data_IF_041873746419
#
_entry.id   IF_041873746419
#
_cell.length_a   1.000
_cell.length_b   1.000
_cell.length_c   1.000
_cell.angle_alpha   90.00
_cell.angle_beta   90.00
_cell.angle_gamma   90.00
#
_symmetry.space_group_name_H-M   'P 1'
#
loop_
_entity.id
_entity.type
_entity.pdbx_description
1 polymer ?
#
# COMPACT_ATOMS: atom_id res chain seq x y z
N UNK A 1 1.11 30.20 4.87
CA UNK A 1 0.29 30.46 4.88
C UNK A 1 -0.85 29.21 4.30
N UNK A 2 -2.62 29.40 3.98
CA UNK A 2 -3.46 28.42 4.70
C UNK A 2 -3.41 27.09 3.63
N UNK A 3 -3.40 27.60 2.03
CA UNK A 3 -3.75 26.56 1.14
C UNK A 3 -2.59 26.37 0.57
N UNK A 4 -2.14 25.44 -0.28
CA UNK A 4 -1.06 24.42 -1.04
C UNK A 4 -0.88 25.74 -1.58
N UNK A 5 -1.36 25.94 -2.65
CA UNK A 5 -1.35 26.99 -3.87
C UNK A 5 -0.11 28.12 -2.99
N UNK A 6 -0.74 28.63 -2.11
CA UNK A 6 0.00 30.26 -1.60
C UNK A 6 1.22 29.48 -0.83
N UNK A 7 1.20 27.57 -0.05
CA UNK A 7 2.35 27.32 0.46
C UNK A 7 3.61 27.14 -0.76
N UNK A 8 3.12 26.64 -1.72
CA UNK A 8 4.34 26.24 -3.39
C UNK A 8 4.62 27.86 -3.19
N UNK A 9 3.75 29.16 -3.52
CA UNK A 9 4.40 30.36 -4.01
C UNK A 9 5.40 30.89 -2.52
N UNK A 10 4.83 30.75 -1.22
CA UNK A 10 5.74 31.31 -0.33
C UNK A 10 7.19 30.59 0.22
N UNK A 11 7.42 28.76 -0.50
CA UNK A 11 8.34 28.62 -0.64
C UNK A 11 9.20 29.07 -1.80
N UNK A 12 8.46 28.88 -2.82
CA UNK A 12 9.16 29.35 -3.81
C UNK A 12 9.88 31.05 -3.36
N UNK A 13 9.36 31.76 -2.67
CA UNK A 13 9.74 33.30 -2.37
C UNK A 13 11.06 33.30 -1.32
N UNK A 14 10.87 32.03 -0.66
CA UNK A 14 12.04 32.18 0.13
C UNK A 14 13.29 31.37 -0.57
N UNK A 15 13.17 30.43 -1.72
CA UNK A 15 14.06 30.21 -2.46
C UNK A 15 14.70 31.65 -2.92
N UNK A 16 13.69 32.18 -3.89
CA UNK A 16 14.33 33.52 -4.15
C UNK A 16 15.03 34.48 -3.35
N UNK A 17 14.62 34.57 -1.90
CA UNK A 17 15.46 35.92 -0.76
C UNK A 17 16.36 34.74 -0.50
N UNK A 18 17.14 33.91 -1.07
CA UNK A 18 18.30 33.02 -0.59
C UNK A 18 17.83 32.46 1.22
N UNK A 19 16.92 32.05 1.40
CA UNK A 19 16.44 30.87 2.35
C UNK A 19 16.26 29.82 1.68
N UNK A 20 17.46 29.30 1.19
CA UNK A 20 17.10 28.34 0.18
C UNK A 20 16.48 27.00 1.30
N UNK A 21 17.54 26.37 2.68
CA UNK A 21 17.38 25.57 3.15
C UNK A 21 15.74 25.15 3.27
N UNK A 22 14.91 26.67 4.23
CA UNK A 22 13.89 26.69 3.96
C UNK A 22 12.82 25.80 3.54
N UNK A 23 13.28 26.80 2.03
CA UNK A 23 12.50 26.10 0.65
C UNK A 23 12.85 24.54 0.55
N UNK A 24 13.92 23.74 0.46
CA UNK A 24 13.70 22.60 0.07
C UNK A 24 13.16 21.93 1.63
N UNK A 25 13.07 22.31 2.69
CA UNK A 25 11.69 21.42 3.79
C UNK A 25 10.70 21.67 3.07
N UNK A 26 10.01 22.63 2.82
CA UNK A 26 9.15 23.48 2.96
C UNK A 26 8.72 22.06 1.11
N UNK A 27 9.14 22.24 -0.10
CA UNK A 27 9.34 22.00 -1.20
C UNK A 27 9.69 20.11 -0.79
N UNK A 28 10.63 18.93 -0.32
CA UNK A 28 10.04 18.06 -0.18
C UNK A 28 8.91 17.73 0.75
N UNK A 29 8.17 18.17 1.95
CA UNK A 29 6.83 18.61 2.22
C UNK A 29 5.22 18.47 1.48
N UNK A 30 5.66 18.96 0.29
CA UNK A 30 4.66 19.94 -0.60
C UNK A 30 5.07 18.28 -1.67
N UNK A 31 6.14 17.78 -1.99
CA UNK A 31 6.22 17.33 -2.83
C UNK A 31 5.81 15.33 -2.54
N UNK A 32 6.01 14.98 -1.24
CA UNK A 32 5.73 13.60 -0.97
C UNK A 32 4.02 13.39 -0.94
N UNK A 33 3.42 13.02 -1.91
CA UNK A 33 1.97 13.15 -2.28
C UNK A 33 1.70 12.73 -3.97
N UNK A 34 0.77 11.46 -3.35
CA UNK A 34 0.45 10.85 -4.67
C UNK A 34 -0.35 11.72 -5.68
N UNK A 35 -0.71 12.76 -5.13
CA UNK A 35 -1.72 13.82 -5.82
C UNK A 35 -1.24 15.09 -6.67
N UNK A 36 -1.92 15.41 -7.91
CA UNK A 36 -1.35 16.35 -8.26
C UNK A 36 -1.71 17.69 -7.80
N UNK A 37 -0.54 18.42 -7.32
CA UNK A 37 -0.38 19.76 -6.76
C UNK A 37 -0.65 20.93 -7.67
N UNK A 38 -0.71 22.09 -7.14
CA UNK A 38 -1.08 23.04 -7.93
C UNK A 38 0.06 23.37 -8.94
N UNK A 39 -0.29 24.13 -10.21
CA UNK A 39 0.86 24.42 -10.52
C UNK A 39 1.53 25.91 -10.40
N UNK A 40 1.43 26.18 -9.64
CA UNK A 40 2.43 27.12 -8.98
C UNK A 40 3.70 26.48 -8.25
N UNK A 41 3.46 25.25 -7.47
CA UNK A 41 4.37 24.37 -7.05
C UNK A 41 5.68 23.88 -8.01
N UNK A 42 4.74 23.98 -9.99
CA UNK A 42 6.05 23.35 -10.51
C UNK A 42 7.38 24.32 -10.37
N UNK A 43 7.34 25.22 -10.58
CA UNK A 43 8.14 26.40 -10.72
C UNK A 43 8.80 25.96 -9.26
N UNK A 44 8.46 25.80 -8.20
CA UNK A 44 9.43 25.72 -6.64
C UNK A 44 9.80 23.80 -6.80
N UNK A 45 9.47 22.35 -7.19
CA UNK A 45 9.78 21.95 -7.41
C UNK A 45 10.86 21.63 -8.92
N UNK A 46 11.00 22.45 -9.98
CA UNK A 46 11.78 22.90 -10.93
C UNK A 46 13.37 23.47 -10.21
N UNK A 47 13.21 24.47 -9.48
CA UNK A 47 14.16 24.84 -8.95
C UNK A 47 14.63 24.35 -7.99
N UNK A 48 14.38 23.08 -6.73
CA UNK A 48 14.70 22.34 -6.02
C UNK A 48 15.25 21.47 -6.86
N UNK A 49 14.88 20.63 -7.97
CA UNK A 49 15.18 19.66 -8.53
C UNK A 49 17.06 20.64 -9.10
N UNK A 50 16.55 21.13 -9.91
CA UNK A 50 18.01 22.15 -10.49
C UNK A 50 19.11 22.53 -9.54
N UNK A 51 18.66 22.89 -8.05
CA UNK A 51 19.83 22.66 -7.37
C UNK A 51 20.70 21.16 -6.92
N UNK A 52 19.97 20.48 -7.54
CA UNK A 52 20.67 19.32 -7.12
C UNK A 52 20.57 18.39 -5.58
N UNK A 53 19.75 19.36 -5.01
CA UNK A 53 19.14 19.06 -3.33
C UNK A 53 17.90 17.92 -3.29
N UNK A 54 17.64 17.49 -4.47
CA UNK A 54 16.28 16.82 -4.29
C UNK A 54 16.66 15.48 -4.25
N UNK A 55 16.84 14.64 -3.18
CA UNK A 55 16.92 13.16 -2.61
C UNK A 55 16.20 12.64 -4.10
N UNK A 56 17.09 11.56 -4.44
CA UNK A 56 16.77 10.63 -6.07
C UNK A 56 15.66 9.26 -4.91
N UNK A 57 15.77 9.52 -3.91
CA UNK A 57 15.02 8.57 -3.43
C UNK A 57 13.21 9.32 -3.13
N UNK A 58 13.61 10.14 -2.74
CA UNK A 58 12.50 11.54 -2.64
C UNK A 58 11.21 11.39 -4.09
N UNK A 59 12.17 11.35 -4.91
CA UNK A 59 11.28 11.28 -6.06
C UNK A 59 10.57 9.91 -6.58
N UNK A 60 11.14 9.00 -6.47
CA UNK A 60 11.15 7.19 -6.63
C UNK A 60 9.86 7.18 -5.15
N UNK A 61 9.99 7.60 -4.38
CA UNK A 61 8.91 7.86 -3.51
C UNK A 61 7.37 8.45 -4.05
N UNK A 62 7.29 9.71 -4.40
CA UNK A 62 6.56 10.49 -5.44
C UNK A 62 5.81 9.35 -6.40
N UNK A 63 6.51 8.81 -7.14
CA UNK A 63 6.12 8.15 -8.22
C UNK A 63 5.10 6.76 -8.00
N UNK A 64 5.74 6.51 -6.26
CA UNK A 64 4.81 5.06 -5.78
C UNK A 64 3.86 5.93 -5.01
N UNK A 65 3.90 6.60 -4.23
CA UNK A 65 2.40 7.64 -4.51
C UNK A 65 1.36 7.86 -4.83
N UNK A 66 2.30 8.31 -6.23
CA UNK A 66 1.00 8.44 -7.69
C UNK A 66 0.19 7.69 -7.63
N UNK A 67 1.45 6.41 -8.19
CA UNK A 67 0.62 5.06 -8.38
C UNK A 67 -0.34 4.54 -7.11
N UNK A 68 -0.03 4.47 -5.74
CA UNK A 68 -0.77 3.84 -4.68
C UNK A 68 -2.05 4.64 -5.01
N UNK A 69 -1.96 6.19 -5.21
CA UNK A 69 -3.31 6.96 -5.52
C UNK A 69 -4.09 7.03 -6.81
N UNK A 70 -3.72 5.60 -7.26
CA UNK A 70 -4.09 6.15 -8.89
C UNK A 70 -4.06 6.90 -9.86
N UNK A 71 -2.69 7.57 -9.55
CA UNK A 71 -2.87 8.96 -10.39
C UNK A 71 -1.58 8.39 -11.48
N UNK A 72 -2.02 7.61 -12.29
CA UNK A 72 -1.02 7.04 -13.59
C UNK A 72 -0.73 8.28 -14.15
N UNK A 73 -1.67 9.17 -14.39
CA UNK A 73 -1.04 10.19 -15.57
C UNK A 73 -0.33 10.91 -14.88
N UNK A 74 0.17 10.98 -13.11
CA UNK A 74 1.73 11.25 -12.46
C UNK A 74 2.46 10.77 -12.67
N UNK A 75 1.82 9.35 -12.46
CA UNK A 75 3.10 8.62 -12.66
C UNK A 75 4.05 8.63 -13.88
N UNK A 76 3.78 8.79 -15.20
CA UNK A 76 3.76 8.92 -16.40
C UNK A 76 4.60 10.02 -16.89
N UNK A 77 4.17 11.15 -16.12
CA UNK A 77 5.18 12.38 -16.36
C UNK A 77 6.30 12.27 -15.37
N UNK A 78 5.90 11.78 -14.27
CA UNK A 78 6.91 11.52 -13.15
C UNK A 78 8.58 10.59 -13.74
N UNK A 79 8.04 9.26 -14.69
CA UNK A 79 8.73 8.34 -15.12
C UNK A 79 9.34 8.93 -16.72
N UNK A 80 8.75 9.70 -16.83
CA UNK A 80 9.01 10.20 -18.33
C UNK A 80 10.26 11.34 -17.76
N UNK A 81 10.14 11.90 -16.48
CA UNK A 81 11.28 13.36 -16.10
C UNK A 81 12.27 12.20 -15.29
N UNK A 82 11.97 10.57 -15.17
CA UNK A 82 12.95 10.28 -14.31
C UNK A 82 14.74 10.87 -14.22
N UNK A 83 15.18 11.02 -12.58
CA UNK A 83 16.86 11.05 -12.99
C UNK A 83 17.68 10.23 -13.65
N UNK A 84 18.87 10.44 -14.29
CA UNK A 84 19.36 9.52 -15.48
C UNK A 84 19.66 7.89 -14.96
N UNK A 85 20.17 7.96 -13.71
CA UNK A 85 19.96 6.56 -12.67
C UNK A 85 19.58 5.77 -12.69
N UNK A 86 18.30 5.87 -13.12
CA UNK A 86 16.67 5.15 -13.42
C UNK A 86 15.81 5.28 -14.42
N UNK A 87 16.58 5.95 -15.47
CA UNK A 87 15.63 5.88 -16.68
C UNK A 87 15.56 4.65 -16.92
N UNK A 88 16.79 3.25 -16.83
CA UNK A 88 15.98 1.91 -17.82
C UNK A 88 14.81 1.84 -16.95
N UNK A 89 14.66 1.80 -16.22
CA UNK A 89 13.11 1.19 -15.83
C UNK A 89 11.88 2.10 -15.56
N UNK A 90 12.21 3.48 -16.36
CA UNK A 90 11.09 4.42 -16.79
C UNK A 90 9.93 4.06 -17.69
N UNK A 91 9.94 3.57 -18.57
CA UNK A 91 9.18 2.58 -19.54
C UNK A 91 8.60 1.58 -18.68
N UNK A 92 9.47 0.72 -18.12
CA UNK A 92 8.98 -0.45 -17.08
C UNK A 92 7.78 0.26 -15.99
N UNK A 93 7.76 1.39 -15.45
CA UNK A 93 6.91 2.09 -14.70
C UNK A 93 5.79 2.66 -15.09
N UNK A 94 6.11 2.98 -16.62
CA UNK A 94 4.86 4.07 -17.07
C UNK A 94 4.07 2.55 -17.69
N UNK A 95 4.58 1.42 -17.98
CA UNK A 95 3.67 0.16 -18.51
C UNK A 95 3.05 -0.15 -17.68
N UNK A 96 3.98 -0.48 -16.03
CA UNK A 96 3.03 -0.76 -14.94
C UNK A 96 1.79 -0.28 -14.28
N UNK A 97 1.84 1.00 -14.60
CA UNK A 97 1.13 2.16 -14.28
C UNK A 97 -0.06 2.36 -15.32
N UNK A 98 -0.51 1.67 -16.36
CA UNK A 98 -1.12 1.85 -17.65
C UNK A 98 -1.97 0.55 -17.32
N UNK A 99 -1.72 -0.34 -17.35
CA UNK A 99 -1.92 -1.70 -16.51
C UNK A 99 -1.08 -2.86 -15.98
N UNK A 100 -1.67 -2.72 -14.46
CA UNK A 100 -1.07 -3.42 -13.71
C UNK A 100 -1.04 -4.99 -13.68
N UNK A 101 -1.52 -5.50 -14.60
CA UNK A 101 -1.36 -7.02 -15.19
C UNK A 101 0.05 -7.43 -15.70
N UNK A 102 0.49 -6.16 -16.02
CA UNK A 102 2.56 -6.17 -16.45
C UNK A 102 3.07 -6.28 -15.33
N UNK A 103 2.58 -6.43 -13.99
CA UNK A 103 3.02 -6.61 -12.61
C UNK A 103 4.11 -7.75 -12.85
N UNK A 104 4.01 -8.78 -13.21
CA UNK A 104 5.25 -10.08 -13.54
C UNK A 104 6.06 -9.76 -14.48
N UNK A 105 5.57 -9.34 -15.85
CA UNK A 105 7.01 -8.90 -16.67
C UNK A 105 7.96 -7.89 -15.80
N UNK A 106 7.38 -6.81 -15.20
CA UNK A 106 7.59 -5.97 -14.37
C UNK A 106 8.74 -5.84 -13.60
N UNK A 107 8.40 -7.23 -12.54
CA UNK A 107 9.42 -7.98 -11.57
C UNK A 107 10.52 -8.75 -12.04
N UNK A 108 10.34 -9.43 -13.44
CA UNK A 108 10.90 -9.82 -14.34
C UNK A 108 12.03 -8.93 -14.75
N UNK A 109 11.83 -8.18 -15.25
CA UNK A 109 12.56 -7.15 -16.48
C UNK A 109 13.40 -6.03 -15.53
N UNK A 110 13.10 -5.65 -14.26
CA UNK A 110 13.94 -4.47 -13.21
C UNK A 110 14.59 -5.28 -12.32
N UNK A 111 15.84 -4.61 -11.96
CA UNK A 111 16.45 -5.48 -10.75
C UNK A 111 15.95 -5.32 -9.66
N UNK A 112 15.53 -6.25 -8.40
CA UNK A 112 14.98 -6.44 -7.41
C UNK A 112 15.44 -5.44 -5.96
N UNK A 113 14.71 -4.42 -5.76
CA UNK A 113 15.21 -3.54 -5.24
C UNK A 113 14.07 -3.08 -4.10
N UNK A 114 14.06 -2.14 -3.53
CA UNK A 114 13.04 -1.72 -1.95
C UNK A 114 12.00 -1.15 -3.08
N UNK A 115 12.35 0.11 -3.80
CA UNK A 115 11.89 1.15 -4.73
C UNK A 115 10.61 -0.50 -5.75
N UNK A 116 11.14 -1.48 -6.27
CA UNK A 116 11.02 -2.05 -7.72
C UNK A 116 10.12 -3.12 -6.82
N UNK A 117 9.79 -3.83 -5.58
CA UNK A 117 9.36 -4.55 -4.76
C UNK A 117 7.83 -3.29 -4.43
N UNK A 118 7.96 -2.59 -3.89
CA UNK A 118 7.37 -1.59 -3.61
C UNK A 118 5.91 -1.19 -4.84
N UNK A 119 6.68 -0.82 -5.70
CA UNK A 119 5.89 -0.68 -7.26
C UNK A 119 4.62 -1.86 -7.68
N UNK A 120 5.56 -3.29 -7.13
CA UNK A 120 4.72 -4.44 -7.99
C UNK A 120 3.67 -4.93 -6.79
N UNK A 121 4.03 -4.69 -5.67
CA UNK A 121 2.87 -4.69 -4.66
C UNK A 121 1.80 -3.73 -4.65
N UNK A 122 1.91 -2.54 -4.76
CA UNK A 122 0.71 -1.68 -5.46
C UNK A 122 0.38 -2.04 -6.84
N UNK A 123 0.83 -2.62 -7.95
CA UNK A 123 -0.04 -3.22 -9.12
C UNK A 123 -0.04 -4.41 -8.97
N UNK A 124 0.24 -5.16 -7.67
CA UNK A 124 -0.06 -6.36 -7.21
C UNK A 124 -1.82 -6.46 -6.66
N UNK A 125 -1.55 -5.30 -5.49
CA UNK A 125 -3.02 -4.89 -5.14
C UNK A 125 -4.24 -4.51 -5.94
N UNK A 126 -3.62 -4.58 -7.27
CA UNK A 126 -4.39 -3.43 -8.39
C UNK A 126 -4.81 -5.16 -9.20
N UNK A 127 -3.91 -5.60 -9.64
CA UNK A 127 -4.76 -7.13 -10.04
C UNK A 127 -5.42 -7.87 -8.59
N UNK A 128 -5.38 -8.12 -7.60
CA UNK A 128 -6.22 -8.70 -6.91
C UNK A 128 -7.41 -7.96 -6.95
N UNK A 129 -7.56 -6.65 -7.31
CA UNK A 129 -9.04 -6.41 -6.79
C UNK A 129 -9.92 -6.57 -8.05
N UNK A 130 -8.73 -7.00 -9.52
CA UNK A 130 -9.75 -7.54 -10.80
C UNK A 130 -9.67 -8.64 -10.79
N UNK A 131 -8.98 -9.53 -10.10
CA UNK A 131 -8.69 -10.74 -9.87
C UNK A 131 -8.05 -11.55 -8.91
N UNK A 132 -8.75 -12.22 -7.90
CA UNK A 132 -8.20 -12.61 -6.65
C UNK A 132 -7.61 -14.08 -6.57
N UNK A 133 -7.78 -14.64 -7.92
CA UNK A 133 -7.30 -16.35 -8.10
C UNK A 133 -6.07 -15.61 -8.95
N UNK A 134 -6.19 -15.29 -9.95
CA UNK A 134 -5.16 -15.00 -10.94
C UNK A 134 -3.74 -14.01 -9.50
N UNK A 135 -4.11 -13.25 -9.10
CA UNK A 135 -3.50 -12.71 -7.99
C UNK A 135 -2.73 -13.70 -7.14
N UNK A 136 -3.84 -14.43 -6.61
CA UNK A 136 -3.69 -15.82 -5.56
C UNK A 136 -2.12 -16.99 -6.42
N UNK A 137 -2.59 -17.22 -7.57
CA UNK A 137 -1.30 -18.28 -8.09
C UNK A 137 -0.54 -17.42 -8.34
N UNK A 138 -0.30 -16.22 -8.60
CA UNK A 138 0.83 -14.97 -8.91
C UNK A 138 1.96 -14.89 -7.77
N UNK A 139 1.65 -15.07 -6.49
CA UNK A 139 2.52 -15.19 -5.75
C UNK A 139 3.91 -15.59 -5.57
N UNK A 140 4.13 -17.05 -5.82
CA UNK A 140 4.90 -17.55 -6.16
C UNK A 140 6.27 -17.11 -7.14
N UNK A 141 5.47 -17.24 -8.36
CA UNK A 141 6.41 -16.01 -9.24
C UNK A 141 7.16 -14.66 -8.98
N UNK A 142 5.96 -13.84 -8.50
CA UNK A 142 6.66 -12.67 -7.58
C UNK A 142 7.96 -13.08 -6.31
N UNK A 143 7.23 -13.57 -6.00
CA UNK A 143 8.45 -14.38 -4.69
C UNK A 143 9.66 -14.05 -5.32
N UNK A 144 9.60 -15.11 -6.61
CA UNK A 144 11.07 -15.56 -7.17
C UNK A 144 11.28 -14.53 -7.80
N UNK A 145 10.86 -14.10 -8.27
CA UNK A 145 11.23 -12.41 -9.36
C UNK A 145 11.81 -11.49 -9.42
N UNK A 146 11.42 -11.42 -7.70
CA UNK A 146 12.25 -9.91 -7.27
C UNK A 146 12.27 -10.55 -5.65
N UNK A 147 12.88 -12.10 -5.04
CA UNK A 147 13.51 -12.25 -4.07
C UNK A 147 12.46 -11.32 -2.56
N UNK A 148 11.43 -12.01 -3.07
CA UNK A 148 10.81 -11.15 -1.43
C UNK A 148 11.08 -12.08 -0.42
N UNK A 149 11.03 -11.65 0.80
CA UNK A 149 11.40 -12.06 1.60
C UNK A 149 9.87 -12.46 2.94
N UNK A 150 9.66 -12.80 3.70
CA UNK A 150 8.86 -13.52 4.36
C UNK A 150 7.76 -12.72 4.55
N UNK A 151 8.59 -11.26 4.97
CA UNK A 151 7.31 -9.67 5.18
C UNK A 151 6.42 -9.75 3.89
N UNK A 152 7.53 -9.37 3.03
CA UNK A 152 6.82 -9.27 1.72
C UNK A 152 6.16 -10.00 1.11
N UNK A 153 6.59 -11.39 1.08
CA UNK A 153 5.87 -12.42 1.00
C UNK A 153 4.10 -12.41 1.85
N UNK A 154 4.39 -12.16 2.72
CA UNK A 154 2.86 -12.21 3.73
C UNK A 154 2.09 -10.60 3.47
N UNK A 155 2.81 -9.85 2.84
CA UNK A 155 2.09 -8.78 2.83
C UNK A 155 1.12 -9.22 1.11
N UNK A 156 1.76 -9.47 0.35
CA UNK A 156 1.16 -9.96 -0.56
C UNK A 156 -0.26 -11.01 -0.60
N UNK A 157 0.16 -11.93 0.33
CA UNK A 157 -0.84 -12.69 0.91
C UNK A 157 -2.06 -12.07 1.24
N UNK A 158 -1.79 -10.93 2.43
CA UNK A 158 -2.73 -9.86 3.15
C UNK A 158 -3.78 -9.45 1.85
N UNK A 159 -2.75 -9.08 0.70
CA UNK A 159 -3.37 -8.13 -0.19
C UNK A 159 -4.65 -9.51 -0.73
N UNK A 160 -4.43 -10.24 -1.12
CA UNK A 160 -5.54 -11.52 -1.84
C UNK A 160 -6.67 -11.91 -0.68
N UNK A 161 -5.95 -11.84 0.37
CA UNK A 161 -6.79 -12.63 1.82
C UNK A 161 -7.67 -11.05 2.02
N UNK A 162 -7.48 -9.89 1.77
CA UNK A 162 -8.76 -9.06 1.54
C UNK A 162 -9.95 -9.00 0.31
N UNK A 163 -9.43 -9.79 -0.69
CA UNK A 163 -9.95 -9.76 -1.62
C UNK A 163 -11.07 -11.62 -1.59
N UNK A 164 -10.51 -12.54 -1.00
CA UNK A 164 -11.44 -13.26 -0.67
C UNK A 164 -12.25 -13.33 0.50
N UNK A 165 -12.98 -12.36 0.68
CA UNK A 165 -13.63 -11.93 2.05
C UNK A 165 -14.99 -12.39 1.32
N UNK A 166 -16.06 -12.31 0.41
CA UNK A 166 -16.99 -12.51 -0.40
C UNK A 166 -17.79 -14.09 -0.11
N UNK A 167 -18.69 -14.22 -0.53
CA UNK A 167 -19.32 -15.20 -0.59
C UNK A 167 -19.75 -16.63 -1.64
N UNK A 168 -19.05 -15.79 -2.80
CA UNK A 168 -18.59 -16.24 -4.17
C UNK A 168 -17.35 -17.16 -4.03
N UNK A 169 -16.66 -17.43 -2.60
CA UNK A 169 -15.14 -18.11 -2.57
C UNK A 169 -14.98 -19.59 -2.59
N UNK A 170 -14.74 -20.24 -2.90
CA UNK A 170 -14.37 -21.99 -3.34
C UNK A 170 -13.72 -22.33 -2.01
N UNK A 171 -14.14 -23.13 -0.98
CA UNK A 171 -13.44 -24.03 -0.18
C UNK A 171 -11.93 -24.47 -0.12
N UNK A 172 -11.46 -24.17 -1.39
CA UNK A 172 -9.94 -24.30 -1.61
C UNK A 172 -9.65 -22.56 -1.34
N UNK A 173 -9.93 -21.42 -1.71
CA UNK A 173 -9.48 -20.29 -1.31
C UNK A 173 -10.05 -20.22 -0.10
N UNK A 174 -11.08 -20.25 0.22
CA UNK A 174 -11.09 -20.12 1.68
C UNK A 174 -10.13 -20.82 2.73
N UNK A 175 -9.24 -21.79 2.44
CA UNK A 175 -8.55 -22.90 2.83
C UNK A 175 -7.49 -22.06 2.62
N UNK A 176 -7.12 -21.22 1.79
CA UNK A 176 -6.10 -20.42 1.51
C UNK A 176 -6.01 -19.11 2.13
N UNK A 177 -6.93 -18.83 2.44
CA UNK A 177 -7.39 -17.23 2.73
C UNK A 177 -7.21 -17.05 4.23
N UNK A 178 -7.68 -18.59 4.81
CA UNK A 178 -7.76 -18.61 6.14
C UNK A 178 -6.29 -19.08 6.74
N UNK A 179 -5.52 -19.74 6.25
CA UNK A 179 -3.96 -19.61 6.04
C UNK A 179 -2.60 -18.73 6.24
N UNK A 180 -3.60 -18.05 4.95
CA UNK A 180 -2.65 -16.49 4.77
C UNK A 180 -3.04 -15.63 5.92
N UNK A 181 -4.38 -15.74 6.52
CA UNK A 181 -4.50 -14.77 7.69
C UNK A 181 -3.80 -15.09 9.17
N UNK A 182 -3.85 -16.41 9.10
CA UNK A 182 -3.38 -17.30 10.75
C UNK A 182 -1.70 -16.74 10.67
N UNK A 183 -1.14 -16.37 9.40
CA UNK A 183 0.22 -16.13 9.26
C UNK A 183 0.32 -14.59 9.58
N UNK A 184 -0.86 -13.77 9.26
CA UNK A 184 -0.97 -12.26 9.04
C UNK A 184 -0.85 -11.33 10.46
N UNK A 185 -0.11 -9.96 10.67
CA UNK A 185 0.02 -9.44 11.72
C UNK A 185 -0.69 -8.13 11.51
N UNK A 186 -1.47 -8.37 10.84
CA UNK A 186 -2.56 -7.06 10.17
C UNK A 186 -3.93 -7.33 10.60
N UNK A 187 -4.07 -6.56 11.95
CA UNK A 187 -5.19 -6.28 12.95
C UNK A 187 -6.45 -6.11 12.17
N UNK A 188 -6.72 -5.20 10.77
CA UNK A 188 -7.49 -5.00 10.44
C UNK A 188 -7.98 -5.92 9.56
N UNK A 189 -6.82 -6.97 9.40
CA UNK A 189 -7.26 -7.91 8.12
C UNK A 189 -7.88 -9.28 9.26
N UNK A 190 -7.55 -9.39 10.25
CA UNK A 190 -8.42 -10.23 11.56
C UNK A 190 -9.78 -9.71 11.50
N UNK A 191 -9.76 -8.52 12.31
CA UNK A 191 -11.03 -7.88 12.33
C UNK A 191 -11.79 -8.17 11.50
N UNK A 192 -11.79 -7.77 10.38
CA UNK A 192 -12.43 -8.55 9.10
C UNK A 192 -12.90 -9.71 9.13
N UNK A 193 -11.96 -10.43 9.32
CA UNK A 193 -12.26 -12.67 9.19
C UNK A 193 -12.97 -12.87 10.44
N UNK A 194 -13.32 -11.86 11.56
CA UNK A 194 -13.98 -11.75 12.78
C UNK A 194 -15.12 -11.29 12.41
N UNK A 195 -15.44 -10.20 11.85
CA UNK A 195 -16.74 -9.60 10.75
C UNK A 195 -17.24 -10.87 10.09
N UNK A 196 -16.15 -11.31 9.57
CA UNK A 196 -16.75 -12.74 8.49
C UNK A 196 -18.05 -13.49 9.00
N UNK A 197 -16.96 -13.98 10.33
CA UNK A 197 -17.56 -15.13 11.34
C UNK A 197 -19.08 -14.68 12.18
N UNK A 198 -19.27 -13.58 12.50
CA UNK A 198 -20.29 -12.91 12.86
C UNK A 198 -21.22 -13.06 11.64
N UNK A 199 -21.03 -12.57 10.40
CA UNK A 199 -21.97 -12.56 9.62
C UNK A 199 -22.48 -13.73 8.89
N UNK A 200 -21.84 -14.93 8.97
CA UNK A 200 -22.40 -16.42 8.96
C UNK A 200 -22.21 -16.89 10.10
N UNK A 201 -22.84 -16.72 11.16
CA UNK A 201 -23.32 -17.26 12.49
C UNK A 201 -22.14 -18.42 12.60
N UNK A 202 -21.12 -18.43 12.06
CA UNK A 202 -19.93 -19.30 12.74
C UNK A 202 -19.49 -19.08 14.26
N UNK A 203 -19.92 -19.64 14.59
CA UNK A 203 -19.83 -19.65 16.50
C UNK A 203 -18.16 -20.04 16.97
N UNK A 204 -17.61 -21.20 16.09
CA UNK A 204 -16.41 -22.11 15.92
C UNK A 204 -15.57 -21.00 15.18
N UNK A 205 -15.31 -20.31 14.43
CA UNK A 205 -14.69 -19.41 13.86
C UNK A 205 -14.53 -17.76 14.51
N UNK A 206 -15.59 -17.52 15.24
CA UNK A 206 -15.92 -16.53 15.91
C UNK A 206 -14.62 -16.31 17.04
N UNK A 207 -14.58 -17.37 18.31
CA UNK A 207 -14.04 -17.25 18.95
C UNK A 207 -12.60 -17.88 18.13
N UNK A 208 -12.24 -18.44 17.27
CA UNK A 208 -10.88 -18.64 16.77
C UNK A 208 -10.49 -17.22 16.46
N UNK A 209 -10.81 -16.94 15.59
CA UNK A 209 -10.84 -15.12 15.08
C UNK A 209 -10.50 -14.25 15.94
N UNK A 210 -11.27 -13.94 17.52
CA UNK A 210 -10.99 -13.46 17.87
C UNK A 210 -9.97 -13.59 18.84
N UNK A 211 -9.91 -15.09 19.35
CA UNK A 211 -8.15 -15.25 19.68
C UNK A 211 -7.03 -14.80 19.21
N UNK A 212 -6.99 -14.75 17.95
CA UNK A 212 -5.94 -13.90 17.19
C UNK A 212 -6.04 -12.73 17.17
N UNK A 213 -6.96 -11.88 17.31
CA UNK A 213 -6.61 -9.95 18.00
C UNK A 213 -5.40 -10.10 18.48
N UNK A 214 -4.72 -8.79 18.48
CA UNK A 214 -3.49 -9.02 18.97
C UNK A 214 -4.12 -7.98 20.33
N UNK A 215 -3.80 -7.47 21.99
CA UNK A 215 -4.36 -7.45 22.84
C UNK A 215 -5.04 -5.90 22.47
N UNK A 216 -4.12 -4.78 22.01
CA UNK A 216 -4.46 -3.74 21.88
C UNK A 216 -6.21 -3.80 21.45
N UNK A 217 -5.84 -4.63 20.28
CA UNK A 217 -7.14 -4.63 19.56
C UNK A 217 -8.64 -5.05 20.29
N UNK A 218 -8.01 -5.86 21.16
CA UNK A 218 -9.20 -6.79 22.08
C UNK A 218 -9.77 -5.57 22.95
N UNK A 219 -9.29 -4.63 23.03
CA UNK A 219 -10.01 -3.40 24.45
C UNK A 219 -10.56 -3.03 23.53
N UNK A 220 -11.46 -2.75 22.18
CA UNK A 220 -12.08 -2.18 21.80
C UNK A 220 -13.46 -2.83 22.07
N UNK A 221 -14.52 -1.81 22.29
CA UNK A 221 -15.92 -2.34 22.84
C UNK A 221 -16.58 -3.35 22.40
N UNK A 222 -16.74 -3.22 20.58
CA UNK A 222 -17.01 -4.24 19.93
C UNK A 222 -16.56 -5.76 20.35
N UNK A 223 -14.91 -6.08 20.68
CA UNK A 223 -14.42 -7.38 20.40
C UNK A 223 -14.83 -7.90 22.02
N UNK A 224 -14.73 -6.41 23.37
CA UNK A 224 -15.23 -7.01 24.78
C UNK A 224 -16.49 -7.51 24.37
N UNK A 225 -17.31 -6.90 23.92
CA UNK A 225 -19.05 -7.48 24.06
C UNK A 225 -19.01 -9.15 23.33
N UNK A 226 -18.14 -9.26 22.15
CA UNK A 226 -18.44 -10.28 21.30
C UNK A 226 -17.24 -11.53 21.82
N UNK A 227 -16.72 -11.29 22.95
CA UNK A 227 -15.89 -11.99 23.76
C UNK A 227 -16.69 -12.85 25.06
N UNK A 228 -17.45 -11.66 25.69
CA UNK A 228 -18.78 -11.98 26.38
C UNK A 228 -19.80 -12.51 26.00
N UNK A 229 -20.28 -12.79 25.00
CA UNK A 229 -21.35 -13.59 24.10
C UNK A 229 -20.47 -14.99 23.78
N UNK A 230 -19.51 -14.89 23.88
CA UNK A 230 -18.98 -16.51 23.75
C UNK A 230 -18.33 -17.05 25.35
N UNK A 231 -18.52 -16.47 25.76
CA UNK A 231 -18.49 -16.74 27.48
C UNK A 231 -19.87 -17.93 27.89
N UNK A 232 -19.34 -19.56 28.09
CA UNK A 232 -20.37 -19.81 28.90
C UNK A 232 -21.06 -19.37 30.03
N UNK A 233 -22.30 -18.54 30.02
CA UNK A 233 -23.31 -18.86 30.96
C UNK A 233 -23.06 -19.37 32.02
N UNK A 234 -22.20 -19.25 33.19
CA UNK A 234 -22.17 -19.75 34.44
C UNK A 234 -23.74 -19.10 35.17
N UNK A 235 -24.48 -20.01 35.16
CA UNK A 235 -25.29 -19.87 36.21
C UNK A 235 -24.63 -20.37 37.59
N UNK A 236 -24.38 -19.49 37.93
CA UNK A 236 -23.63 -19.76 39.53
C UNK A 236 -25.05 -19.69 40.47
N UNK A 237 -25.58 -20.46 40.53
CA UNK A 237 -27.10 -20.70 41.46
C UNK A 237 -26.30 -20.72 42.57
N UNK A 238 -26.42 -19.71 43.00
CA UNK A 238 -26.66 -19.54 44.93
C UNK A 238 -27.58 -20.23 45.45
#
# INVERSE_FOLDING_TARGET
>A
PGTTEAQCNYYYAKWSTGQTEAAWQGAKDLWLTGKSQPNACDKLFSVWRASGKQDPLAYLERIRLAMKAGNTGLVTVLAGQMPAEYQTIASAIITLANDPNNVLTFARTTGATDFTRQMAEVAFASVARQDAENARLMIPSLVQAQKLNEEQTQALRDIVAWRLMGNDVTDAQAKWRDDAIMRSQSTSLIERRVRMAQGMGDRRGLNTWLARLPMEAKEKDEWRYWQAELLPVSYTHL
#
